data_IF_686395461925
#
_entry.id   IF_686395461925
#
_cell.length_a   1.000
_cell.length_b   1.000
_cell.length_c   1.000
_cell.angle_alpha   90.00
_cell.angle_beta   90.00
_cell.angle_gamma   90.00
#
_symmetry.space_group_name_H-M   'P 1'
#
loop_
_entity.id
_entity.type
_entity.pdbx_description
1 polymer ?
#
# COMPACT_ATOMS: atom_id res chain seq x y z
N UNK A 1 0.14 -21.75 11.85
CA UNK A 1 -0.44 -22.79 10.29
C UNK A 1 -1.44 -22.01 9.29
N UNK A 2 -1.91 -21.54 7.89
CA UNK A 2 -2.38 -21.01 7.31
C UNK A 2 -3.50 -21.92 6.43
N UNK A 3 -4.07 -23.06 7.78
CA UNK A 3 -4.88 -23.50 7.07
C UNK A 3 -6.14 -23.08 6.56
N UNK A 4 -6.55 -22.09 6.58
CA UNK A 4 -8.08 -21.54 5.88
C UNK A 4 -7.55 -20.61 5.15
N UNK A 5 -6.28 -20.02 4.10
CA UNK A 5 -5.80 -19.03 3.35
C UNK A 5 -6.25 -19.36 1.76
N UNK A 6 -7.20 -19.08 1.26
CA UNK A 6 -7.47 -19.59 0.17
C UNK A 6 -6.49 -18.27 -1.18
N UNK A 7 -6.15 -18.48 -1.76
CA UNK A 7 -5.31 -17.79 -2.62
C UNK A 7 -6.04 -18.07 -3.86
N UNK A 8 -6.22 -16.91 -4.74
CA UNK A 8 -6.55 -17.13 -6.25
C UNK A 8 -5.93 -16.04 -6.90
N UNK A 9 -5.76 -16.07 -8.38
CA UNK A 9 -5.17 -15.98 -9.45
C UNK A 9 -5.70 -15.67 -10.55
N UNK A 10 -5.81 -14.40 -11.37
CA UNK A 10 -6.50 -14.73 -12.82
C UNK A 10 -5.62 -15.41 -13.93
N UNK A 11 -6.40 -16.54 -14.43
CA UNK A 11 -5.68 -17.83 -14.96
C UNK A 11 -5.67 -16.62 -16.61
N UNK A 12 -6.07 -15.56 -16.83
CA UNK A 12 -5.93 -14.97 -18.12
C UNK A 12 -4.45 -13.98 -18.58
N UNK A 13 -4.27 -14.10 -19.57
CA UNK A 13 -2.57 -13.97 -19.40
C UNK A 13 -2.78 -12.45 -19.30
N UNK A 14 -3.24 -11.23 -19.37
CA UNK A 14 -3.20 -9.76 -18.82
C UNK A 14 -3.57 -9.72 -17.67
N UNK A 15 -3.81 -11.02 -16.91
CA UNK A 15 -4.25 -10.77 -15.33
C UNK A 15 -5.13 -10.19 -14.89
N UNK A 16 -5.32 -9.01 -14.49
CA UNK A 16 -6.34 -8.24 -13.91
C UNK A 16 -6.49 -7.19 -14.77
N UNK A 17 -6.09 -6.82 -15.86
CA UNK A 17 -6.20 -5.78 -17.12
C UNK A 17 -8.21 -5.84 -17.26
N UNK A 18 -8.66 -6.64 -17.65
CA UNK A 18 -10.37 -6.68 -17.92
C UNK A 18 -11.24 -6.48 -16.91
N UNK A 19 -10.64 -6.37 -15.29
CA UNK A 19 -11.13 -6.15 -14.37
C UNK A 19 -10.99 -4.61 -14.41
N UNK A 20 -10.09 -3.94 -14.28
CA UNK A 20 -9.39 -2.68 -14.22
C UNK A 20 -10.32 -1.88 -15.93
N UNK A 21 -10.07 -2.63 -16.84
CA UNK A 21 -10.65 -1.82 -18.57
C UNK A 21 -12.79 -1.65 -17.69
N UNK A 22 -12.93 -2.87 -17.34
CA UNK A 22 -14.65 -2.67 -16.56
C UNK A 22 -14.89 -1.59 -15.59
N UNK A 23 -13.92 -1.18 -14.22
CA UNK A 23 -13.44 -0.80 -12.93
C UNK A 23 -13.74 0.52 -13.63
N UNK A 24 -12.67 1.07 -14.65
CA UNK A 24 -12.49 2.46 -15.05
C UNK A 24 -13.21 3.01 -16.17
N UNK A 25 -14.01 2.35 -17.05
CA UNK A 25 -15.17 2.11 -18.07
C UNK A 25 -15.09 3.67 -17.98
N UNK A 26 -16.21 4.17 -16.94
CA UNK A 26 -16.14 5.78 -16.81
C UNK A 26 -15.73 6.98 -16.44
N UNK A 27 -14.20 6.46 -16.21
CA UNK A 27 -13.19 7.26 -15.53
C UNK A 27 -12.09 8.05 -16.72
N UNK A 28 -11.52 8.88 -16.45
CA UNK A 28 -10.24 9.32 -17.75
C UNK A 28 -8.96 8.42 -16.82
N UNK A 29 -8.46 7.77 -17.03
CA UNK A 29 -6.63 7.08 -16.91
C UNK A 29 -6.05 8.11 -17.21
N UNK A 30 -4.90 8.92 -16.26
CA UNK A 30 -3.91 9.51 -17.13
C UNK A 30 -2.75 8.41 -16.86
N UNK A 31 -2.41 7.58 -17.86
CA UNK A 31 -0.71 6.58 -17.64
C UNK A 31 0.30 8.00 -17.48
N UNK A 32 1.53 7.08 -17.33
CA UNK A 32 2.80 7.64 -17.47
C UNK A 32 2.90 9.22 -16.60
N UNK A 33 1.95 9.50 -15.63
CA UNK A 33 1.58 11.03 -15.65
C UNK A 33 2.54 11.09 -14.07
N UNK A 34 3.25 11.31 -13.88
CA UNK A 34 3.88 11.95 -12.55
C UNK A 34 3.66 13.44 -11.67
N UNK A 35 3.08 13.12 -10.46
CA UNK A 35 2.96 14.19 -9.74
C UNK A 35 3.86 14.54 -8.57
N UNK A 36 4.19 15.71 -8.94
CA UNK A 36 5.46 16.66 -8.89
C UNK A 36 5.14 17.56 -7.48
N UNK A 37 4.26 17.61 -7.34
CA UNK A 37 3.60 18.78 -6.07
C UNK A 37 2.04 18.28 -5.40
N UNK A 38 2.56 18.61 -4.22
CA UNK A 38 0.94 18.59 -3.62
C UNK A 38 0.83 19.85 -2.79
N UNK A 39 -0.77 20.52 -2.80
CA UNK A 39 -1.40 21.05 -2.14
C UNK A 39 -2.80 20.30 -1.91
N UNK A 40 -2.75 19.46 -0.46
CA UNK A 40 -3.73 19.21 0.09
C UNK A 40 -4.67 20.34 0.57
N UNK A 41 -4.38 21.02 1.27
CA UNK A 41 -5.27 22.13 1.84
C UNK A 41 -6.22 23.23 0.51
N UNK A 42 -5.91 23.04 -0.36
CA UNK A 42 -5.80 23.53 -1.61
C UNK A 42 -6.76 22.74 -2.81
N UNK A 43 -6.80 21.07 -2.08
CA UNK A 43 -7.34 20.31 -3.17
C UNK A 43 -6.77 20.38 -4.18
N UNK A 44 -5.14 20.28 -4.60
CA UNK A 44 -4.78 20.59 -5.84
C UNK A 44 -3.60 19.66 -6.14
N UNK A 45 -2.95 18.97 -6.85
CA UNK A 45 -2.08 18.51 -7.64
C UNK A 45 -1.16 18.67 -8.40
N UNK A 46 0.06 18.89 -8.93
CA UNK A 46 0.72 19.42 -9.79
C UNK A 46 1.37 18.44 -10.72
N UNK A 47 1.14 18.44 -12.24
CA UNK A 47 1.18 17.58 -13.05
C UNK A 47 1.21 17.98 -14.67
N UNK A 48 2.14 17.43 -15.52
CA UNK A 48 2.11 17.83 -17.00
C UNK A 48 2.80 19.71 -16.73
N UNK A 49 3.62 20.28 -15.53
CA UNK A 49 3.89 21.20 -15.62
C UNK A 49 2.50 22.34 -14.69
N UNK A 50 1.26 21.80 -14.94
CA UNK A 50 0.44 22.59 -14.09
C UNK A 50 -0.29 21.99 -12.93
N UNK A 51 -0.78 22.95 -12.28
CA UNK A 51 -1.65 22.98 -11.14
C UNK A 51 -2.90 22.63 -11.86
N UNK A 52 -3.75 21.01 -10.70
CA UNK A 52 -4.98 20.50 -11.53
C UNK A 52 -5.71 20.46 -10.04
N UNK A 53 -7.19 21.32 -9.88
CA UNK A 53 -7.75 21.31 -8.51
C UNK A 53 -9.00 20.41 -9.21
N UNK A 54 -9.90 19.90 -7.63
CA UNK A 54 -10.72 19.03 -7.65
C UNK A 54 -11.26 19.41 -6.44
N UNK A 55 -12.70 18.39 -6.50
CA UNK A 55 -13.24 18.85 -5.23
C UNK A 55 -13.36 17.77 -4.29
N UNK A 56 -12.79 16.50 -4.83
CA UNK A 56 -12.47 15.58 -3.63
C UNK A 56 -10.99 14.74 -4.24
N UNK A 57 -10.06 14.78 -3.26
CA UNK A 57 -9.10 13.91 -3.90
C UNK A 57 -9.04 12.59 -2.62
N UNK A 58 -8.52 11.55 -3.41
CA UNK A 58 -8.30 10.03 -2.86
C UNK A 58 -7.09 9.23 -3.04
N UNK A 59 -6.35 9.97 -2.66
CA UNK A 59 -5.01 9.28 -2.57
C UNK A 59 -4.74 7.61 -1.78
N UNK A 60 -3.92 7.10 -2.88
CA UNK A 60 -3.34 5.51 -2.54
C UNK A 60 -2.02 5.73 -2.38
N UNK A 61 -0.96 6.77 -2.40
CA UNK A 61 0.01 7.36 -1.87
C UNK A 61 0.14 7.16 -0.47
N UNK A 62 1.70 7.02 0.14
CA UNK A 62 2.05 7.45 1.40
C UNK A 62 2.17 8.30 1.58
N UNK A 63 0.97 8.58 3.04
CA UNK A 63 0.49 10.28 3.28
C UNK A 63 1.57 11.27 3.87
N UNK A 64 2.82 10.99 4.04
CA UNK A 64 3.73 11.41 4.88
C UNK A 64 4.28 12.02 2.88
N UNK A 65 4.25 11.63 1.88
CA UNK A 65 4.01 12.23 0.71
C UNK A 65 3.15 13.50 0.57
N UNK A 66 2.30 12.86 0.25
CA UNK A 66 1.06 13.82 0.28
C UNK A 66 1.11 15.38 0.79
N UNK A 67 1.88 14.76 2.47
CA UNK A 67 1.40 16.01 3.35
C UNK A 67 2.95 16.99 3.61
N UNK A 68 3.90 16.31 2.38
CA UNK A 68 5.28 17.37 2.61
C UNK A 68 6.27 16.51 3.59
N UNK A 69 6.13 15.33 4.34
CA UNK A 69 7.03 14.89 5.44
C UNK A 69 6.59 15.60 6.49
N UNK A 70 5.31 16.50 6.96
CA UNK A 70 4.96 17.39 8.12
C UNK A 70 5.08 16.79 9.34
N UNK A 71 4.94 15.37 9.71
CA UNK A 71 5.37 14.57 10.80
C UNK A 71 6.93 13.34 10.53
N UNK A 72 7.78 13.87 9.57
CA UNK A 72 8.48 13.10 8.69
C UNK A 72 8.15 11.68 8.43
N UNK A 73 9.29 11.29 7.59
CA UNK A 73 9.04 10.18 6.82
C UNK A 73 8.21 9.15 7.60
N UNK A 74 7.74 8.10 6.72
CA UNK A 74 6.98 7.02 7.57
C UNK A 74 7.81 5.69 6.79
N UNK A 75 8.55 4.85 7.38
CA UNK A 75 9.37 3.72 7.32
C UNK A 75 8.55 2.63 6.22
N UNK A 76 9.32 2.24 5.11
CA UNK A 76 8.46 1.23 4.21
C UNK A 76 9.56 -0.29 3.85
N UNK A 77 9.41 -1.37 3.81
CA UNK A 77 9.95 -2.05 3.39
C UNK A 77 9.78 -2.29 1.83
N UNK A 78 11.00 -2.73 1.01
CA UNK A 78 10.33 -2.70 -0.39
C UNK A 78 11.29 -4.25 -0.86
N UNK A 79 11.26 -4.89 -2.33
CA UNK A 79 11.85 -5.35 -2.66
C UNK A 79 12.18 -4.88 -3.83
N UNK A 80 13.48 -5.87 -4.41
CA UNK A 80 14.03 -5.50 -5.42
C UNK A 80 13.87 -7.24 -5.73
N UNK A 81 13.74 -7.29 -7.50
CA UNK A 81 13.24 -8.38 -8.01
C UNK A 81 14.50 -8.73 -9.38
N UNK A 82 15.04 -9.75 -9.39
CA UNK A 82 15.70 -10.40 -10.09
C UNK A 82 14.68 -11.45 -10.72
N UNK A 83 15.14 -11.40 -12.28
CA UNK A 83 14.30 -12.68 -12.92
C UNK A 83 15.59 -13.29 -13.58
N UNK A 84 15.17 -14.83 -13.80
CA UNK A 84 15.95 -15.71 -14.43
C UNK A 84 14.47 -16.69 -15.39
N UNK A 85 15.54 -16.61 -16.36
CA UNK A 85 14.67 -17.69 -17.41
C UNK A 85 15.87 -19.20 -17.85
N UNK A 86 14.71 -20.00 -17.22
CA UNK A 86 15.03 -21.73 -17.68
C UNK A 86 15.12 -21.86 -18.71
N UNK A 87 15.64 -22.70 -19.73
CA UNK A 87 15.35 -23.84 -20.69
C UNK A 87 14.69 -25.20 -20.33
N UNK A 88 13.71 -24.86 -19.28
CA UNK A 88 13.15 -26.09 -18.89
C UNK A 88 11.68 -25.60 -18.69
N UNK A 89 10.89 -26.63 -19.00
CA UNK A 89 8.96 -26.54 -18.73
C UNK A 89 8.70 -25.67 -17.39
N UNK A 90 9.35 -27.11 -16.19
CA UNK A 90 9.08 -26.63 -14.77
C UNK A 90 10.58 -26.47 -13.82
N UNK A 91 10.38 -25.67 -13.70
CA UNK A 91 11.97 -25.49 -12.15
C UNK A 91 11.29 -25.88 -11.07
N UNK A 92 10.08 -25.62 -10.66
CA UNK A 92 9.47 -26.41 -9.17
C UNK A 92 8.95 -27.64 -9.35
N UNK A 93 8.10 -28.83 -8.11
CA UNK A 93 7.64 -29.82 -8.46
C UNK A 93 6.03 -29.04 -8.69
N UNK A 94 5.21 -29.63 -9.37
CA UNK A 94 3.97 -29.83 -9.53
C UNK A 94 3.00 -28.79 -9.18
N UNK A 95 2.96 -28.92 -7.72
CA UNK A 95 2.33 -28.08 -6.90
C UNK A 95 3.32 -27.22 -5.81
N UNK A 96 4.15 -26.46 -6.55
CA UNK A 96 5.29 -25.16 -5.87
C UNK A 96 4.90 -24.53 -6.60
N UNK A 97 4.77 -23.44 -6.23
CA UNK A 97 4.21 -22.22 -7.20
C UNK A 97 5.24 -21.22 -6.79
N UNK A 98 5.85 -21.40 -5.68
CA UNK A 98 7.05 -20.43 -5.15
C UNK A 98 7.43 -20.92 -3.58
N UNK A 99 8.74 -20.85 -3.35
CA UNK A 99 9.75 -21.36 -1.75
C UNK A 99 9.89 -19.79 -1.52
N UNK A 100 9.63 -19.73 0.01
CA UNK A 100 10.13 -18.97 1.03
C UNK A 100 11.13 -19.52 1.97
N UNK A 101 12.39 -18.25 1.99
CA UNK A 101 14.21 -18.41 2.67
C UNK A 101 13.78 -18.12 3.53
N UNK A 102 13.76 -18.47 4.81
CA UNK A 102 14.33 -18.01 5.90
C UNK A 102 15.08 -17.54 6.93
N UNK A 103 16.39 -17.96 6.03
CA UNK A 103 17.40 -17.94 6.81
C UNK A 103 18.91 -16.98 6.66
N UNK A 104 20.03 -17.07 6.34
CA UNK A 104 20.62 -15.68 5.64
C UNK A 104 20.90 -15.71 3.82
N UNK A 105 19.89 -16.11 3.79
CA UNK A 105 19.79 -16.13 2.04
C UNK A 105 19.83 -14.14 2.06
N UNK A 106 20.30 -13.56 0.74
CA UNK A 106 19.95 -12.38 0.66
C UNK A 106 18.51 -12.25 -0.07
N UNK A 107 18.05 -13.57 -0.02
CA UNK A 107 16.26 -12.87 -1.07
C UNK A 107 15.30 -13.94 0.49
N UNK A 108 14.15 -13.68 0.09
CA UNK A 108 13.16 -13.90 1.07
C UNK A 108 11.98 -14.90 -0.06
N UNK A 109 12.37 -14.97 -1.43
CA UNK A 109 11.56 -15.92 -1.73
C UNK A 109 11.91 -15.99 -3.33
N UNK A 110 11.43 -16.95 -4.13
CA UNK A 110 11.67 -17.35 -4.98
C UNK A 110 10.33 -17.60 -5.86
N UNK A 111 9.61 -16.87 -6.89
CA UNK A 111 8.64 -17.59 -7.87
C UNK A 111 8.58 -17.90 -8.61
N UNK A 112 7.59 -19.32 -9.30
CA UNK A 112 7.65 -19.99 -10.50
C UNK A 112 6.35 -19.23 -11.73
N UNK A 113 6.57 -17.89 -12.22
CA UNK A 113 5.05 -16.90 -12.30
C UNK A 113 4.42 -17.87 -13.33
N UNK A 114 4.45 -18.34 -14.16
CA UNK A 114 3.73 -19.67 -15.37
C UNK A 114 2.73 -20.69 -14.66
N UNK A 115 3.25 -21.31 -13.40
CA UNK A 115 2.09 -21.92 -12.84
C UNK A 115 0.73 -21.06 -11.97
N UNK A 116 0.94 -20.12 -11.78
CA UNK A 116 0.47 -18.83 -11.29
C UNK A 116 -0.95 -18.97 -12.95
N UNK A 117 -0.39 -18.27 -13.60
CA UNK A 117 -1.53 -18.42 -14.35
C UNK A 117 -1.33 -19.26 -15.83
N UNK A 118 -0.96 -20.54 -15.45
CA UNK A 118 -1.09 -21.57 -16.16
C UNK A 118 -0.51 -21.47 -17.73
N UNK A 119 0.19 -20.46 -18.20
CA UNK A 119 0.99 -20.03 -19.47
C UNK A 119 2.01 -21.41 -19.50
N UNK A 120 1.45 -22.02 -20.76
CA UNK A 120 2.40 -22.87 -21.71
C UNK A 120 3.58 -22.95 -22.12
N UNK A 121 4.82 -23.22 -22.20
CA UNK A 121 5.82 -22.14 -22.58
C UNK A 121 7.21 -23.86 -22.25
N UNK A 122 7.95 -23.97 -23.17
CA UNK A 122 9.17 -24.79 -23.04
C UNK A 122 9.87 -24.11 -22.25
N UNK A 123 9.86 -23.23 -21.94
CA UNK A 123 10.97 -22.28 -20.65
C UNK A 123 10.08 -21.97 -19.32
N UNK A 124 11.06 -21.38 -18.57
CA UNK A 124 10.30 -20.96 -16.94
C UNK A 124 11.03 -19.50 -16.73
N UNK A 125 9.90 -18.45 -16.04
CA UNK A 125 10.45 -17.11 -15.44
C UNK A 125 10.30 -17.54 -14.22
N UNK A 126 11.56 -17.39 -13.06
CA UNK A 126 11.48 -17.69 -12.10
C UNK A 126 11.85 -16.19 -11.33
N UNK A 127 11.18 -15.36 -10.79
CA UNK A 127 11.16 -14.10 -9.87
C UNK A 127 11.94 -14.51 -8.63
N UNK A 128 12.68 -13.72 -8.06
CA UNK A 128 13.71 -13.65 -6.82
C UNK A 128 13.44 -12.14 -6.20
N UNK A 129 12.89 -12.73 -4.96
CA UNK A 129 12.52 -11.33 -4.27
C UNK A 129 13.77 -11.45 -3.23
N UNK A 130 13.89 -10.25 -3.35
CA UNK A 130 15.18 -9.31 -2.37
C UNK A 130 14.62 -8.39 -1.52
N UNK A 131 14.63 -8.23 -0.33
CA UNK A 131 14.08 -7.33 0.82
C UNK A 131 14.97 -6.11 0.39
N UNK A 132 14.86 -4.80 0.03
CA UNK A 132 14.83 -3.62 -0.36
C UNK A 132 14.38 -2.41 0.69
N UNK A 133 15.13 -1.33 0.85
CA UNK A 133 14.66 0.05 0.46
C UNK A 133 14.73 1.09 -0.56
N UNK A 134 14.40 0.01 -1.48
CA UNK A 134 14.61 1.49 -2.55
C UNK A 134 13.24 1.94 -2.89
N UNK A 135 11.92 1.01 -2.65
CA UNK A 135 10.79 1.51 -3.15
C UNK A 135 9.63 1.21 -1.13
N UNK A 136 8.63 1.91 -1.36
CA UNK A 136 7.74 1.51 -0.34
C UNK A 136 7.01 0.71 -0.53
N UNK A 137 6.71 -0.96 -0.44
CA UNK A 137 6.31 -1.69 -0.21
C UNK A 137 4.83 -2.31 0.50
N UNK A 138 5.80 -2.51 1.92
CA UNK A 138 5.05 -2.56 2.90
C UNK A 138 5.00 -1.82 3.88
N UNK A 139 4.40 -1.29 4.75
CA UNK A 139 4.42 -0.83 5.59
C UNK A 139 4.77 -1.24 7.26
N UNK A 140 5.83 -0.89 8.02
CA UNK A 140 6.57 -1.12 9.04
C UNK A 140 5.06 -0.99 10.43
N UNK A 141 5.14 -2.68 10.96
CA UNK A 141 3.55 -2.22 11.85
C UNK A 141 4.31 -2.01 13.18
N UNK A 142 5.11 -1.09 13.26
CA UNK A 142 5.62 -1.02 14.77
C UNK A 142 4.60 0.39 15.06
N UNK A 143 4.57 -0.26 16.45
CA UNK A 143 3.18 1.06 16.93
C UNK A 143 3.77 1.94 17.14
N UNK A 144 5.07 2.94 16.95
CA UNK A 144 5.10 4.15 17.04
C UNK A 144 4.76 5.04 16.01
N UNK A 145 5.46 4.11 14.71
CA UNK A 145 4.84 4.74 13.37
C UNK A 145 3.65 4.64 12.77
N UNK A 146 2.85 3.62 13.61
CA UNK A 146 1.19 3.92 12.95
C UNK A 146 0.36 4.83 13.62
N UNK A 147 1.39 5.11 15.16
CA UNK A 147 1.04 6.24 16.17
C UNK A 147 1.06 7.35 14.57
N UNK A 148 2.49 7.54 14.33
CA UNK A 148 2.38 8.65 13.57
C UNK A 148 1.86 8.66 12.01
N UNK A 149 1.22 8.20 11.91
CA UNK A 149 0.44 7.78 10.29
C UNK A 149 -0.46 7.94 10.67
N UNK A 150 -1.02 7.37 11.84
CA UNK A 150 -2.07 8.57 12.49
C UNK A 150 -2.36 9.90 13.27
N UNK A 151 -1.16 10.54 13.38
CA UNK A 151 -0.54 11.98 13.02
C UNK A 151 -0.96 12.52 11.87
N UNK A 152 -0.48 12.29 10.82
CA UNK A 152 -1.12 12.46 9.38
C UNK A 152 -2.53 12.26 8.99
N UNK A 153 -3.54 11.63 9.63
CA UNK A 153 -4.40 11.40 9.45
C UNK A 153 -5.49 11.68 9.83
N UNK A 154 -5.25 12.46 11.25
CA UNK A 154 -5.96 13.46 11.94
C UNK A 154 -5.74 14.82 11.60
N UNK A 155 -4.78 15.16 10.63
CA UNK A 155 -4.52 16.54 10.04
C UNK A 155 -4.84 16.68 8.54
N UNK A 156 -5.24 15.69 7.93
CA UNK A 156 -5.49 15.20 6.46
C UNK A 156 -6.72 16.42 6.34
N UNK A 157 -6.76 17.44 5.38
CA UNK A 157 -7.51 18.06 5.07
C UNK A 157 -9.00 17.44 4.56
N UNK A 158 -9.75 18.11 4.45
CA UNK A 158 -11.64 17.67 4.78
C UNK A 158 -11.47 17.84 2.71
N UNK A 159 -12.11 16.79 2.21
CA UNK A 159 -11.84 16.24 1.30
C UNK A 159 -10.96 15.93 0.60
N UNK A 160 -9.81 15.41 1.65
CA UNK A 160 -8.70 14.20 1.30
C UNK A 160 -8.74 12.77 1.72
N UNK A 161 -8.71 12.14 0.88
CA UNK A 161 -9.22 11.00 1.31
C UNK A 161 -7.45 9.64 1.15
N UNK A 162 -7.63 8.75 2.43
CA UNK A 162 -6.07 8.32 2.36
C UNK A 162 -6.50 6.92 2.09
N UNK A 163 -6.05 5.72 1.47
CA UNK A 163 -6.56 4.55 1.34
C UNK A 163 -5.56 3.63 0.45
N UNK A 164 -6.09 2.35 0.69
CA UNK A 164 -5.05 0.90 -0.27
C UNK A 164 -4.20 0.91 1.00
N UNK A 165 -3.18 -0.39 0.83
CA UNK A 165 -1.67 -0.42 1.03
C UNK A 165 -0.89 0.59 2.15
N UNK A 166 -0.36 1.47 0.87
CA UNK A 166 0.72 2.70 0.95
C UNK A 166 -0.21 3.80 2.24
N UNK A 167 -1.78 4.09 1.55
CA UNK A 167 -2.29 5.60 2.05
C UNK A 167 -2.73 5.36 3.42
N UNK A 168 -3.45 4.19 3.75
CA UNK A 168 -3.21 3.74 5.09
C UNK A 168 -2.69 3.12 5.96
N UNK A 169 -1.53 2.93 5.36
CA UNK A 169 -0.36 2.17 6.36
C UNK A 169 -0.18 1.18 6.78
N UNK A 170 -1.28 -0.08 6.18
CA UNK A 170 -1.54 -1.05 6.46
C UNK A 170 -1.60 -2.16 5.53
N UNK A 171 -1.15 -3.12 6.39
CA UNK A 171 -0.16 -4.66 5.19
C UNK A 171 -1.50 -5.34 5.04
N UNK A 172 -2.24 -4.89 3.93
CA UNK A 172 -3.67 -5.20 2.97
C UNK A 172 -3.60 -5.95 2.17
N UNK A 173 -4.08 -6.97 1.75
CA UNK A 173 -4.53 -7.91 0.28
C UNK A 173 -5.68 -6.96 -0.90
N UNK A 174 -5.20 -7.73 -1.66
CA UNK A 174 -6.06 -7.27 -3.28
C UNK A 174 -7.49 -6.95 -2.45
N UNK A 175 -8.33 -7.97 -2.32
CA UNK A 175 -9.50 -8.12 -1.59
C UNK A 175 -9.87 -7.07 -0.52
N UNK A 176 -9.57 -6.78 0.70
CA UNK A 176 -9.46 -5.66 1.42
C UNK A 176 -9.64 -4.62 0.79
N UNK A 177 -8.42 -4.52 0.06
CA UNK A 177 -8.25 -3.00 -0.43
C UNK A 177 -9.79 -2.78 -1.69
N UNK A 178 -10.44 -3.88 -2.15
CA UNK A 178 -11.62 -3.60 -2.96
C UNK A 178 -12.54 -3.70 -1.75
N UNK A 179 -12.72 -3.88 -1.40
CA UNK A 179 -13.78 -3.75 -0.11
C UNK A 179 -13.68 -2.75 0.61
N UNK A 180 -12.46 -1.89 1.01
CA UNK A 180 -12.10 -1.06 1.61
C UNK A 180 -12.84 0.23 0.84
N UNK A 181 -12.21 -0.08 -0.56
CA UNK A 181 -12.75 0.90 -2.20
C UNK A 181 -14.49 0.84 -2.13
N UNK A 182 -15.31 -0.38 -2.19
CA UNK A 182 -16.45 -0.03 -1.81
C UNK A 182 -17.22 0.79 -0.45
N UNK A 183 -16.49 0.33 0.57
CA UNK A 183 -17.31 0.89 1.74
C UNK A 183 -16.78 2.59 1.71
N UNK A 184 -15.92 2.63 1.01
CA UNK A 184 -15.59 4.57 1.07
C UNK A 184 -16.56 4.85 -0.28
N UNK A 185 -16.41 4.68 -1.23
CA UNK A 185 -17.17 4.65 -2.87
C UNK A 185 -18.75 5.08 -1.88
N UNK A 186 -19.40 4.61 -0.95
CA UNK A 186 -20.77 4.45 -0.45
C UNK A 186 -21.16 5.37 0.57
N UNK A 187 -20.01 5.72 1.45
CA UNK A 187 -19.40 7.22 2.40
C UNK A 187 -19.73 8.11 1.52
N UNK A 188 -18.79 8.08 0.27
CA UNK A 188 -18.63 9.36 -0.61
C UNK A 188 -19.84 9.75 -1.05
N UNK A 189 -20.89 8.65 -1.35
CA UNK A 189 -22.22 8.69 -2.16
C UNK A 189 -23.15 9.25 -1.31
N UNK A 190 -23.02 9.02 -0.25
CA UNK A 190 -24.35 9.29 1.19
C UNK A 190 -24.11 10.86 2.03
N UNK A 191 -22.99 11.67 1.32
CA UNK A 191 -22.80 12.79 1.76
C UNK A 191 -21.68 13.32 2.45
N UNK A 192 -20.80 12.20 2.84
CA UNK A 192 -19.88 12.18 3.53
C UNK A 192 -19.03 11.00 4.64
N UNK A 193 -17.70 11.82 4.14
CA UNK A 193 -16.45 10.53 4.88
C UNK A 193 -16.22 10.91 6.14
N UNK A 194 -16.91 10.04 7.33
CA UNK A 194 -16.14 10.65 8.55
C UNK A 194 -14.96 10.37 8.89
N UNK A 195 -14.28 10.16 8.17
CA UNK A 195 -12.29 9.54 8.58
C UNK A 195 -11.72 9.42 7.02
N UNK A 196 -10.93 10.41 7.10
CA UNK A 196 -10.16 10.55 6.00
C UNK A 196 -9.41 9.35 5.42
N UNK A 197 -9.20 8.13 6.78
CA UNK A 197 -9.08 7.07 5.73
C UNK A 197 -9.56 5.76 6.94
N UNK A 198 -9.72 4.33 6.50
CA UNK A 198 -10.59 3.55 6.99
C UNK A 198 -9.75 3.44 8.39
N UNK A 199 -10.83 2.86 9.47
CA UNK A 199 -9.84 2.91 10.80
C UNK A 199 -10.96 1.31 10.90
N UNK A 200 -9.61 0.42 11.74
CA UNK A 200 -9.80 -0.76 12.22
C UNK A 200 -9.88 -1.42 13.49
N UNK A 201 -10.25 -2.20 13.90
CA UNK A 201 -10.54 -2.36 15.24
C UNK A 201 -9.36 -2.56 16.38
N UNK A 202 -8.33 -3.33 14.87
CA UNK A 202 -6.44 -3.85 15.25
C UNK A 202 -5.81 -2.22 15.87
N UNK A 203 -6.65 -1.29 15.27
CA UNK A 203 -5.41 -0.19 15.38
C UNK A 203 -5.43 1.02 16.74
N UNK A 204 -6.55 0.34 17.36
CA UNK A 204 -6.74 0.82 19.40
C UNK A 204 -6.01 1.47 19.50
N UNK A 205 -4.90 0.36 19.86
CA UNK A 205 -3.31 0.62 20.32
C UNK A 205 -2.49 1.76 20.25
N UNK A 206 -2.96 1.85 18.49
CA UNK A 206 -1.89 2.80 18.01
C UNK A 206 -2.79 4.31 18.33
N UNK A 207 -4.06 4.52 18.69
CA UNK A 207 -4.92 5.61 18.65
C UNK A 207 -4.77 5.90 19.92
N UNK A 208 -4.76 4.68 20.68
CA UNK A 208 -4.52 5.18 21.90
C UNK A 208 -3.19 5.82 22.61
N UNK A 209 -2.04 5.25 21.73
CA UNK A 209 -0.84 6.08 21.76
C UNK A 209 -0.74 7.19 21.41
N UNK A 210 -1.67 7.53 20.24
CA UNK A 210 -1.55 8.99 19.76
C UNK A 210 -2.19 10.17 20.88
N UNK A 211 -3.47 9.19 21.07
CA UNK A 211 -4.35 10.01 22.28
C UNK A 211 -3.16 10.65 23.40
N UNK A 212 -2.25 10.13 23.67
CA UNK A 212 -1.41 9.92 24.89
C UNK A 212 -0.49 11.01 24.65
N UNK A 213 0.54 10.63 23.79
CA UNK A 213 1.08 11.69 23.20
C UNK A 213 0.37 13.21 22.86
N UNK A 214 -0.58 13.17 21.95
CA UNK A 214 -1.53 14.69 21.84
C UNK A 214 -1.97 15.18 23.58
N UNK A 215 -2.42 14.46 24.63
CA UNK A 215 -2.42 14.63 25.86
C UNK A 215 -1.06 15.37 26.21
N UNK A 216 0.02 14.96 25.89
CA UNK A 216 1.12 15.49 26.58
C UNK A 216 1.85 16.67 25.74
N UNK A 217 0.72 16.81 25.00
CA UNK A 217 2.35 17.97 24.08
C UNK A 217 3.42 16.88 23.47
N UNK A 218 3.62 16.00 23.50
CA UNK A 218 4.59 15.29 22.75
C UNK A 218 4.15 14.47 21.19
N UNK A 219 4.88 14.49 20.20
CA UNK A 219 5.64 14.24 19.35
C UNK A 219 5.97 12.66 19.04
N UNK A 220 5.86 12.01 18.04
CA UNK A 220 6.62 11.17 17.71
C UNK A 220 8.21 11.06 17.87
N UNK A 221 8.78 12.05 17.21
CA UNK A 221 9.94 12.35 17.72
C UNK A 221 10.60 12.39 19.05
N UNK A 222 9.69 13.09 19.67
CA UNK A 222 10.11 13.65 20.91
C UNK A 222 10.21 11.60 22.19
N UNK A 223 8.95 11.01 21.33
CA UNK A 223 9.26 9.56 22.20
C UNK A 223 10.43 8.86 21.46
N UNK A 224 11.06 8.77 20.43
CA UNK A 224 12.21 8.73 19.57
C UNK A 224 13.36 9.07 20.11
N UNK A 225 13.29 10.39 20.40
CA UNK A 225 14.51 11.13 21.63
C UNK A 225 14.16 10.41 22.91
N UNK A 226 13.55 9.57 23.15
CA UNK A 226 13.74 9.09 24.54
C UNK A 226 13.02 9.64 25.74
N UNK A 227 11.55 10.79 25.40
CA UNK A 227 10.82 11.11 26.20
C UNK A 227 9.79 9.49 26.10
N UNK A 228 9.74 9.57 27.62
CA UNK A 228 8.43 8.52 28.25
C UNK A 228 6.76 9.13 28.49
N UNK A 229 5.96 8.12 27.45
CA UNK A 229 4.57 8.64 28.02
C UNK A 229 4.49 8.15 29.20
N UNK A 230 3.45 9.29 30.07
CA UNK A 230 2.59 8.50 31.69
C UNK A 230 1.68 7.65 31.04
#
# INVERSE_FOLDING_TARGET
TWDTAISAYPVAANGYDDYFDIATQDATVLLNTHITDFDMEGKRVRFNGDWHSFDLIISTISPDTIMNNAYGELPYVGRDFMTIILPTEYAFPENVYFVYYASNEPYTRIVEYKKLTQHKSDSTLLGIEIPSHNNKLYPLPIQSEIARAYQYFSDMPEGVISMGRMGSYKYIDIDDIIFQAMEMAKQVKEGGVEHPVPVYGSDQLALNLLSKMIAQGKTVQDIEAGAKLE
#
